data_IF_884947892672
#
_entry.id   IF_884947892672
#
_cell.length_a   1.000
_cell.length_b   1.000
_cell.length_c   1.000
_cell.angle_alpha   90.00
_cell.angle_beta   90.00
_cell.angle_gamma   90.00
#
_symmetry.space_group_name_H-M   'P 1'
#
loop_
_entity.id
_entity.type
_entity.pdbx_description
1 polymer ?
#
# COMPACT_ATOMS: atom_id res chain seq x y z
N UNK A 1 20.16 -49.60 37.64
CA UNK A 1 18.78 -49.70 37.30
C UNK A 1 18.91 -47.94 36.76
N UNK A 2 18.48 -47.96 35.17
CA UNK A 2 18.20 -46.93 34.51
C UNK A 2 17.07 -45.96 34.78
N UNK A 3 17.27 -45.55 34.97
CA UNK A 3 16.18 -44.63 34.71
C UNK A 3 15.40 -44.17 33.53
N UNK A 4 14.78 -44.15 32.03
CA UNK A 4 14.60 -43.49 31.61
C UNK A 4 13.85 -42.89 31.46
N UNK A 5 13.93 -41.05 31.35
CA UNK A 5 13.08 -40.30 31.04
C UNK A 5 12.20 -40.13 29.45
N UNK A 6 11.41 -40.34 29.73
CA UNK A 6 10.38 -40.14 28.03
C UNK A 6 10.27 -38.35 28.06
N UNK A 7 10.68 -37.63 27.68
CA UNK A 7 10.47 -36.31 27.18
C UNK A 7 9.70 -36.35 26.25
N UNK A 8 8.17 -36.46 26.42
CA UNK A 8 7.02 -36.23 25.28
C UNK A 8 7.44 -35.10 24.81
N UNK A 9 7.76 -34.98 23.35
CA UNK A 9 7.59 -33.69 22.64
C UNK A 9 6.41 -33.68 22.07
N UNK A 10 5.71 -32.86 22.57
CA UNK A 10 4.39 -32.48 22.17
C UNK A 10 4.74 -31.61 21.32
N UNK A 11 4.81 -31.59 20.04
CA UNK A 11 4.62 -30.69 18.63
C UNK A 11 3.53 -30.14 18.63
N UNK A 12 3.24 -28.80 18.84
CA UNK A 12 2.02 -28.27 18.45
C UNK A 12 2.23 -28.14 16.93
N UNK A 13 1.62 -28.81 16.40
CA UNK A 13 1.35 -28.46 14.97
C UNK A 13 -0.07 -27.03 15.14
N UNK A 14 0.87 -26.13 14.59
CA UNK A 14 0.53 -24.51 15.36
C UNK A 14 -0.32 -25.40 13.45
N UNK A 15 -1.37 -25.51 12.81
CA UNK A 15 -1.67 -25.08 11.43
C UNK A 15 -2.06 -23.98 11.44
N UNK A 16 -1.13 -22.83 11.24
CA UNK A 16 -1.17 -21.51 9.99
C UNK A 16 -2.21 -21.90 9.43
N UNK A 17 -3.36 -21.13 9.56
CA UNK A 17 -4.44 -20.98 8.51
C UNK A 17 -4.06 -19.88 7.91
N UNK A 18 -3.05 -20.03 7.06
CA UNK A 18 -1.67 -18.90 6.20
C UNK A 18 -2.50 -17.91 5.73
N UNK A 19 -3.42 -17.44 5.72
CA UNK A 19 -3.93 -15.73 4.88
C UNK A 19 -2.88 -15.61 4.11
N UNK A 20 -2.91 -16.17 2.46
CA UNK A 20 -1.73 -16.17 1.31
C UNK A 20 -1.69 -14.57 1.88
N UNK A 21 -0.64 -13.83 1.83
CA UNK A 21 0.01 -12.49 1.99
C UNK A 21 -0.32 -12.09 0.04
N UNK A 22 -1.25 -10.65 -0.07
CA UNK A 22 -1.61 -10.22 -1.17
C UNK A 22 -0.35 -9.60 -2.21
N UNK A 23 -0.30 -10.22 -3.17
CA UNK A 23 0.92 -9.95 -4.23
C UNK A 23 0.79 -8.76 -4.63
N UNK A 24 2.21 -7.99 -4.87
CA UNK A 24 1.91 -6.66 -5.36
C UNK A 24 1.88 -6.99 -7.05
N UNK A 25 1.31 -6.39 -7.96
CA UNK A 25 1.18 -6.18 -9.42
C UNK A 25 1.67 -4.88 -9.94
N UNK A 26 3.20 -5.68 -10.75
CA UNK A 26 3.75 -4.35 -11.39
C UNK A 26 2.89 -3.88 -12.85
N UNK A 27 2.64 -2.86 -12.96
CA UNK A 27 1.54 -2.19 -14.19
C UNK A 27 2.63 -2.42 -15.44
N UNK A 28 2.18 -2.34 -16.36
CA UNK A 28 2.96 -2.43 -17.55
C UNK A 28 4.04 -0.65 -17.57
N UNK A 29 3.60 0.25 -17.36
CA UNK A 29 3.98 1.48 -17.46
C UNK A 29 5.38 1.49 -16.43
N UNK A 30 5.67 0.82 -15.45
CA UNK A 30 6.33 0.93 -13.95
C UNK A 30 7.47 -0.60 -14.50
N UNK A 31 6.71 -1.26 -15.45
CA UNK A 31 7.75 -2.07 -16.15
C UNK A 31 9.19 -1.80 -16.63
N UNK A 32 8.78 -1.27 -17.27
CA UNK A 32 9.99 -0.09 -18.22
C UNK A 32 11.36 1.00 -17.28
N UNK A 33 10.79 0.89 -15.71
CA UNK A 33 11.66 1.21 -14.66
C UNK A 33 12.39 0.49 -13.79
N UNK A 34 13.64 0.75 -13.20
CA UNK A 34 13.90 -0.04 -12.25
C UNK A 34 14.20 0.47 -11.42
N UNK A 35 12.94 -0.34 -10.58
CA UNK A 35 12.30 -0.25 -9.42
C UNK A 35 13.07 -0.89 -8.16
N UNK A 36 14.18 -1.26 -8.45
CA UNK A 36 15.41 -1.47 -7.37
C UNK A 36 16.16 0.22 -7.74
N UNK A 37 16.62 0.91 -8.71
CA UNK A 37 17.41 1.92 -8.36
C UNK A 37 16.43 3.00 -7.75
N UNK A 38 17.31 3.36 -6.83
CA UNK A 38 16.51 4.57 -5.84
C UNK A 38 16.65 5.89 -6.75
N UNK A 39 17.34 6.20 -7.99
CA UNK A 39 17.43 7.18 -8.55
C UNK A 39 15.98 7.23 -9.50
N UNK A 40 15.40 5.94 -9.67
CA UNK A 40 14.20 6.44 -10.63
C UNK A 40 13.00 6.88 -9.84
N UNK A 41 12.16 7.44 -10.52
CA UNK A 41 10.89 8.24 -10.06
C UNK A 41 10.16 7.56 -9.06
N UNK A 42 9.86 6.40 -8.87
CA UNK A 42 9.27 5.14 -8.04
C UNK A 42 10.25 3.85 -7.51
N UNK A 43 10.27 3.75 -6.71
CA UNK A 43 11.16 2.61 -6.02
C UNK A 43 10.82 1.82 -5.46
N UNK A 44 11.36 0.84 -5.15
CA UNK A 44 10.93 -0.26 -3.76
C UNK A 44 11.57 0.56 -2.27
N UNK A 45 12.44 1.08 -2.39
CA UNK A 45 13.17 1.87 -1.02
C UNK A 45 11.85 2.99 -0.32
N UNK A 46 10.85 3.59 -1.65
CA UNK A 46 9.80 4.69 -1.54
C UNK A 46 8.28 4.08 -1.85
N UNK A 47 7.85 2.80 -0.51
CA UNK A 47 7.07 2.14 -0.71
C UNK A 47 6.62 1.67 0.27
N UNK A 48 4.96 1.92 1.01
CA UNK A 48 4.56 0.99 2.27
C UNK A 48 3.52 0.24 1.58
N UNK A 49 3.64 -0.94 2.49
CA UNK A 49 2.68 -2.11 2.44
C UNK A 49 1.72 -1.84 3.58
N UNK A 50 0.32 -2.30 3.46
CA UNK A 50 -0.46 -2.61 4.01
C UNK A 50 -0.82 -3.77 3.81
N UNK A 51 -2.34 -4.06 4.63
CA UNK A 51 -2.99 -5.67 4.14
C UNK A 51 -3.03 -5.78 2.65
N UNK A 52 -4.22 -4.54 2.12
CA UNK A 52 -4.49 -4.42 0.87
C UNK A 52 -4.35 -3.27 -0.28
N UNK A 53 -3.08 -2.63 0.41
CA UNK A 53 -2.59 -1.70 -0.88
C UNK A 53 -1.16 -1.63 -0.84
N UNK A 54 -0.44 -1.26 -1.54
CA UNK A 54 0.55 -0.80 -2.15
C UNK A 54 0.63 0.54 -2.18
N UNK A 55 1.74 1.36 -1.32
CA UNK A 55 1.74 2.68 -1.41
C UNK A 55 3.25 2.91 -2.21
N UNK A 56 3.34 3.65 -3.39
CA UNK A 56 4.67 4.17 -3.81
C UNK A 56 4.33 5.62 -4.16
N UNK A 57 5.80 6.43 -3.98
CA UNK A 57 5.91 7.46 -3.55
C UNK A 57 7.07 8.46 -4.67
N UNK A 58 6.67 9.17 -5.14
CA UNK A 58 7.73 10.29 -6.22
C UNK A 58 8.73 10.30 -6.03
N UNK A 59 10.32 10.58 -6.62
CA UNK A 59 11.56 10.74 -6.00
C UNK A 59 11.04 11.95 -4.88
N UNK A 60 10.60 13.23 -5.61
CA UNK A 60 10.41 14.65 -4.94
C UNK A 60 10.33 14.48 -3.52
N UNK A 61 9.41 13.48 -2.66
CA UNK A 61 9.14 13.27 -1.78
C UNK A 61 10.60 12.85 -0.68
N UNK A 62 11.80 12.35 -1.45
CA UNK A 62 12.57 11.29 -0.45
C UNK A 62 12.00 10.10 0.22
N UNK A 63 13.02 9.91 1.06
CA UNK A 63 12.76 8.53 1.02
C UNK A 63 11.93 8.38 2.55
N UNK A 64 11.87 9.84 3.43
CA UNK A 64 10.66 9.87 4.51
C UNK A 64 9.53 11.39 4.12
N UNK A 65 8.48 10.57 4.26
CA UNK A 65 7.17 11.31 3.23
C UNK A 65 7.12 12.90 4.53
N UNK A 66 7.30 12.53 5.99
CA UNK A 66 7.11 12.73 7.24
C UNK A 66 8.03 14.26 6.79
N UNK A 67 9.12 14.05 5.93
CA UNK A 67 10.14 15.19 6.55
C UNK A 67 10.46 15.30 4.76
N UNK A 68 9.41 15.52 3.56
CA UNK A 68 9.42 15.61 2.34
C UNK A 68 9.89 17.23 2.35
N UNK A 69 10.74 17.64 1.33
CA UNK A 69 10.61 19.16 1.11
C UNK A 69 9.92 19.65 0.64
N UNK A 70 9.66 21.31 0.67
CA UNK A 70 8.73 22.06 -0.06
C UNK A 70 8.66 21.66 -1.07
N UNK A 71 7.60 22.51 -1.88
CA UNK A 71 7.57 22.69 -3.15
C UNK A 71 7.48 23.68 -3.48
N UNK A 72 7.32 24.48 -4.24
CA UNK A 72 6.96 26.34 -4.29
C UNK A 72 6.47 26.95 -3.15
N UNK A 73 7.48 26.86 -1.91
CA UNK A 73 6.94 26.77 -0.63
C UNK A 73 6.24 26.30 0.23
N UNK A 74 5.32 25.19 -0.42
CA UNK A 74 3.86 24.36 0.02
C UNK A 74 4.59 23.27 0.70
N UNK A 75 4.12 22.61 2.10
CA UNK A 75 4.30 21.60 2.54
C UNK A 75 3.55 20.51 1.77
N UNK A 76 4.74 19.47 1.65
CA UNK A 76 4.70 18.09 0.90
C UNK A 76 4.48 16.87 1.38
N UNK A 77 4.73 17.31 3.27
CA UNK A 77 4.91 16.39 4.36
C UNK A 77 3.59 15.78 4.15
N UNK A 78 3.31 14.32 4.21
CA UNK A 78 2.58 12.90 4.05
C UNK A 78 2.44 12.03 5.75
N UNK A 79 1.52 12.32 6.72
CA UNK A 79 1.15 11.35 7.50
C UNK A 79 0.91 9.72 6.83
N UNK A 80 2.15 8.68 6.83
CA UNK A 80 2.15 8.06 6.25
C UNK A 80 1.21 6.92 6.94
N UNK A 81 1.44 6.58 8.35
CA UNK A 81 0.62 5.93 9.08
C UNK A 81 -0.82 6.29 9.17
N UNK A 82 -1.32 7.61 9.34
CA UNK A 82 -3.35 7.94 9.20
C UNK A 82 -3.19 7.72 7.71
N UNK A 83 -2.47 8.06 6.15
CA UNK A 83 -2.88 7.63 5.61
C UNK A 83 -2.86 5.74 4.97
N UNK A 84 -2.94 4.88 5.57
CA UNK A 84 -2.46 3.43 5.71
C UNK A 84 -3.95 2.82 6.59
N UNK A 85 -4.25 3.68 7.43
CA UNK A 85 -5.14 3.41 8.57
C UNK A 85 -6.70 3.90 7.67
N UNK A 86 -6.44 5.10 6.88
CA UNK A 86 -7.70 5.50 6.53
C UNK A 86 -7.74 4.60 5.05
N UNK A 87 -6.71 3.99 4.35
CA UNK A 87 -6.54 3.34 3.37
C UNK A 87 -7.34 1.98 3.25
N UNK A 88 -7.36 1.13 4.64
CA UNK A 88 -7.45 0.03 5.32
C UNK A 88 -9.18 0.22 6.04
N UNK A 89 -9.62 1.20 6.11
CA UNK A 89 -10.76 1.45 7.00
C UNK A 89 -11.51 1.43 5.19
N UNK A 90 -11.22 2.47 4.20
CA UNK A 90 -12.40 2.65 3.14
C UNK A 90 -12.32 1.16 2.26
N UNK A 91 -10.76 0.42 2.42
CA UNK A 91 -10.74 -0.81 2.00
C UNK A 91 -12.23 -1.75 2.48
N UNK A 92 -11.94 -2.25 3.46
CA UNK A 92 -13.01 -2.64 4.81
C UNK A 92 -14.18 -1.95 4.24
N UNK A 93 -14.88 -0.93 4.15
CA UNK A 93 -15.98 -0.42 3.87
C UNK A 93 -16.71 -0.62 2.39
N UNK A 94 -15.86 -0.32 1.60
CA UNK A 94 -16.33 -0.50 0.33
C UNK A 94 -16.42 -2.01 -0.12
N UNK A 95 -15.98 -3.23 0.58
CA UNK A 95 -15.79 -4.07 0.07
C UNK A 95 -16.17 -4.90 1.05
N UNK A 96 -16.12 -4.72 2.29
CA UNK A 96 -16.86 -5.91 3.14
C UNK A 96 -18.42 -5.72 3.35
N UNK A 97 -18.76 -4.10 3.48
CA UNK A 97 -19.79 -3.82 3.82
C UNK A 97 -20.80 -3.16 2.84
N UNK A 98 -20.13 -2.71 1.29
CA UNK A 98 -20.86 -2.72 0.72
C UNK A 98 -20.84 -3.47 -0.52
N UNK A 99 -20.32 -4.65 -0.75
CA UNK A 99 -19.73 -5.16 -1.85
C UNK A 99 -19.28 -5.02 -3.05
N UNK A 100 -18.78 -3.90 -3.00
CA UNK A 100 -18.37 -3.91 -4.34
C UNK A 100 -17.01 -4.61 -4.77
N UNK A 101 -16.38 -4.91 -4.55
CA UNK A 101 -15.78 -6.45 -5.33
C UNK A 101 -16.20 -7.21 -4.76
N UNK A 102 -16.50 -8.50 -5.85
CA UNK A 102 -16.84 -9.90 -4.96
C UNK A 102 -15.55 -10.55 -4.88
N UNK A 103 -16.01 -11.67 -3.44
CA UNK A 103 -14.58 -12.27 -3.11
C UNK A 103 -14.70 -13.34 -4.31
N UNK A 104 -13.36 -13.66 -4.27
CA UNK A 104 -12.75 -14.78 -5.38
C UNK A 104 -12.34 -13.43 -6.87
N UNK A 105 -12.62 -12.03 -6.41
CA UNK A 105 -12.08 -11.17 -7.54
C UNK A 105 -10.33 -10.87 -7.51
N UNK A 106 -9.57 -10.76 -8.40
CA UNK A 106 -8.41 -9.62 -8.10
C UNK A 106 -7.96 -9.08 -6.85
N UNK A 107 -9.04 -8.92 -6.37
CA UNK A 107 -8.97 -7.63 -4.92
C UNK A 107 -8.29 -8.64 -4.02
N UNK A 108 -8.32 -10.39 -4.02
CA UNK A 108 -8.39 -10.94 -3.13
C UNK A 108 -6.74 -11.33 -3.25
N UNK A 109 -6.27 -11.17 -4.59
CA UNK A 109 -4.89 -11.83 -4.86
C UNK A 109 -4.07 -10.88 -5.04
N UNK A 110 -4.14 -9.17 -5.24
CA UNK A 110 -3.29 -8.08 -5.41
C UNK A 110 -3.58 -7.12 -4.38
N UNK A 111 -2.72 -6.41 -4.17
CA UNK A 111 -2.56 -4.89 -3.31
C UNK A 111 -3.49 -4.11 -4.23
N UNK A 112 -4.17 -3.13 -4.25
CA UNK A 112 -4.60 -1.84 -4.75
C UNK A 112 -3.63 -1.03 -4.70
N UNK A 113 -3.00 -0.09 -5.49
CA UNK A 113 -1.94 0.74 -6.10
C UNK A 113 -2.17 2.01 -4.94
N UNK A 114 -1.85 2.57 -4.47
CA UNK A 114 -1.56 4.43 -4.38
C UNK A 114 -0.56 4.97 -5.07
N UNK A 115 -0.20 5.68 -5.75
CA UNK A 115 0.54 6.41 -6.34
C UNK A 115 0.63 8.23 -5.99
N UNK A 116 1.48 8.45 -4.96
CA UNK A 116 2.03 10.13 -4.20
C UNK A 116 2.76 10.47 -5.53
N UNK A 117 1.91 11.56 -5.44
CA UNK A 117 2.26 12.19 -6.63
C UNK A 117 3.01 13.80 -6.12
N UNK A 118 4.36 13.92 -6.76
CA UNK A 118 5.43 15.60 -6.33
C UNK A 118 4.83 16.08 -6.73
N UNK A 119 3.72 16.77 -6.37
CA UNK A 119 2.68 18.11 -7.36
C UNK A 119 2.12 18.67 -6.43
N UNK A 120 1.87 20.12 -6.76
CA UNK A 120 0.93 21.20 -6.40
C UNK A 120 -0.60 20.62 -6.94
N UNK A 121 -0.62 20.29 -8.39
CA UNK A 121 -1.89 20.19 -8.70
C UNK A 121 -2.75 19.45 -7.91
N UNK A 122 -3.73 19.95 -7.69
CA UNK A 122 -4.95 19.80 -6.98
C UNK A 122 -5.42 18.41 -6.83
N UNK A 123 -5.44 17.09 -7.90
CA UNK A 123 -5.84 16.46 -8.22
C UNK A 123 -5.82 15.13 -7.66
N UNK A 124 -6.71 14.39 -6.97
CA UNK A 124 -7.10 13.15 -6.97
C UNK A 124 -7.84 12.46 -7.74
N UNK A 125 -7.77 11.31 -8.62
CA UNK A 125 -8.11 10.28 -9.34
C UNK A 125 -8.05 8.81 -9.46
N UNK A 126 -8.96 7.87 -9.14
CA UNK A 126 -9.07 6.68 -9.05
C UNK A 126 -9.13 6.01 -10.38
N UNK A 127 -8.72 4.36 -10.40
CA UNK A 127 -8.59 4.12 -11.73
C UNK A 127 -8.03 2.74 -11.83
N UNK A 128 -8.08 1.87 -13.42
CA UNK A 128 -7.52 0.79 -12.99
C UNK A 128 -5.63 0.90 -13.75
N UNK A 129 -5.24 -0.36 -13.14
CA UNK A 129 -4.02 -0.59 -13.61
C UNK A 129 -3.94 -1.75 -14.29
N UNK A 130 -4.03 -1.80 -15.93
CA UNK A 130 -3.63 -3.03 -17.03
C UNK A 130 -5.38 -3.60 -16.77
N UNK A 131 -6.35 -3.58 -16.53
CA UNK A 131 -7.88 -3.44 -15.96
C UNK A 131 -7.14 -4.65 -14.58
N UNK A 132 -5.87 -4.82 -14.38
CA UNK A 132 -5.72 -5.79 -13.12
C UNK A 132 -6.25 -5.28 -11.86
N UNK A 133 -5.76 -4.14 -11.52
CA UNK A 133 -5.57 -3.62 -9.76
C UNK A 133 -6.45 -2.07 -9.73
N UNK A 134 -7.37 -2.07 -8.80
CA UNK A 134 -7.69 -0.35 -8.54
C UNK A 134 -6.04 0.29 -8.47
N UNK A 135 -6.19 1.69 -8.56
CA UNK A 135 -5.43 2.38 -8.48
C UNK A 135 -6.44 4.19 -8.05
N UNK A 136 -5.63 4.56 -7.05
CA UNK A 136 -5.38 6.27 -7.14
C UNK A 136 -3.83 6.54 -7.17
N UNK A 137 -4.55 7.67 -7.68
CA UNK A 137 -3.16 8.86 -7.93
C UNK A 137 -3.55 10.00 -6.91
N UNK A 138 -2.77 10.45 -6.25
CA UNK A 138 -3.26 11.31 -5.16
C UNK A 138 -1.95 12.44 -4.91
N UNK A 139 -1.64 14.28 -4.57
CA UNK A 139 -1.10 14.61 -4.07
C UNK A 139 -1.63 15.16 -2.86
N UNK A 140 -0.37 15.64 -2.08
CA UNK A 140 -0.45 16.36 -0.78
C UNK A 140 -1.93 16.98 -0.51
N UNK A 141 -1.52 18.18 -1.10
CA UNK A 141 -2.93 18.97 -0.98
C UNK A 141 -4.62 18.57 -1.33
N UNK A 142 -4.60 16.94 -1.61
CA UNK A 142 -5.94 16.26 -1.89
C UNK A 142 -5.81 15.72 -0.40
N UNK A 143 -5.09 15.29 -0.13
CA UNK A 143 -5.08 14.17 1.61
C UNK A 143 -5.01 15.03 2.38
N UNK A 144 -5.10 16.35 2.58
CA UNK A 144 -5.13 16.99 3.70
C UNK A 144 -6.52 17.72 3.56
N UNK A 145 -7.24 17.98 2.54
CA UNK A 145 -8.64 18.33 2.35
C UNK A 145 -9.68 17.88 3.25
N UNK A 146 -9.73 18.68 4.30
CA UNK A 146 -10.64 17.66 5.54
C UNK A 146 -11.85 17.44 4.80
N UNK A 147 -12.47 18.04 3.60
CA UNK A 147 -13.57 17.90 3.07
C UNK A 147 -14.03 16.55 2.20
N UNK A 148 -12.49 15.60 2.06
CA UNK A 148 -12.37 15.05 1.60
C UNK A 148 -12.44 13.73 3.04
N UNK A 149 -12.59 13.51 3.84
CA UNK A 149 -12.53 12.95 5.12
C UNK A 149 -13.38 12.54 5.67
N UNK A 150 -15.14 13.24 5.18
CA UNK A 150 -15.68 12.42 4.99
C UNK A 150 -16.66 11.52 4.67
#
# INVERSE_FOLDING_TARGET
MKKISIFAALLLLLASCGVKEKEIYVPKDLQGMDLNDPESEYCYERTALTENFVIFWEKGFGNDLSAAPELEGQDMTIDLENLKEKLETFYDYFYNDLGFAKKGSKCDRYRMMVMLRYSLEGTAYGGDYDGEIGALWVTPGRLRDERLNC
#
